data_IF_937438135561
#
_entry.id   IF_937438135561
#
_cell.length_a   1.000
_cell.length_b   1.000
_cell.length_c   1.000
_cell.angle_alpha   90.00
_cell.angle_beta   90.00
_cell.angle_gamma   90.00
#
_symmetry.space_group_name_H-M   'P 1'
#
loop_
_entity.id
_entity.type
_entity.pdbx_description
1 polymer ?
#
# COMPACT_ATOMS: atom_id res chain seq x y z
N UNK A 1 7.74 -21.32 7.81
CA UNK A 1 9.18 -20.60 7.31
C UNK A 1 8.11 -19.48 7.25
N UNK A 2 8.14 -18.25 8.19
CA UNK A 2 7.45 -17.00 7.77
C UNK A 2 7.95 -16.74 6.50
N UNK A 3 6.74 -16.22 5.42
CA UNK A 3 7.24 -15.13 4.67
C UNK A 3 5.95 -14.22 4.46
N UNK A 4 6.61 -13.18 5.46
CA UNK A 4 5.56 -12.21 5.25
C UNK A 4 5.49 -11.31 3.64
N UNK A 5 3.99 -11.12 3.71
CA UNK A 5 3.71 -10.22 2.23
C UNK A 5 2.78 -9.01 2.95
N UNK A 6 3.37 -7.66 1.83
CA UNK A 6 2.13 -6.55 2.09
C UNK A 6 1.02 -6.98 1.05
N UNK A 7 -0.20 -6.80 1.42
CA UNK A 7 -1.48 -6.34 1.08
C UNK A 7 -1.72 -5.47 1.06
N UNK A 8 -2.56 -5.13 0.05
CA UNK A 8 -3.42 -3.81 -0.26
C UNK A 8 -4.80 -4.28 -0.33
N UNK A 9 -5.55 -3.96 0.11
CA UNK A 9 -7.09 -4.25 0.27
C UNK A 9 -7.84 -3.21 0.06
N UNK A 10 -9.44 -3.35 -0.55
CA UNK A 10 -10.21 -2.84 -0.73
C UNK A 10 -11.47 -3.65 0.18
N UNK A 11 -11.66 -2.54 1.20
CA UNK A 11 -12.76 -3.19 2.09
C UNK A 11 -14.08 -2.95 2.09
N UNK A 12 -15.04 -3.64 2.19
CA UNK A 12 -16.38 -2.74 1.50
C UNK A 12 -17.41 -3.15 3.15
N UNK A 13 -17.81 -2.36 3.40
CA UNK A 13 -19.14 -2.18 4.15
C UNK A 13 -20.44 -1.23 4.57
N UNK A 14 -21.68 -2.03 5.04
CA UNK A 14 -22.92 -1.17 5.44
C UNK A 14 -22.54 -0.30 6.64
N UNK A 15 -22.22 1.04 6.63
CA UNK A 15 -22.04 1.40 8.43
C UNK A 15 -23.87 1.42 8.73
N UNK A 16 -24.15 1.22 9.91
CA UNK A 16 -25.33 1.96 10.32
C UNK A 16 -25.67 3.05 10.03
N UNK A 17 -27.17 3.56 9.70
CA UNK A 17 -27.12 5.17 9.21
C UNK A 17 -26.47 5.59 7.87
N UNK A 18 -26.53 4.75 7.10
CA UNK A 18 -25.66 4.97 5.82
C UNK A 18 -26.98 4.69 4.68
N UNK A 19 -26.87 5.37 3.96
CA UNK A 19 -27.95 4.54 2.78
C UNK A 19 -27.04 4.03 1.47
N UNK A 20 -25.84 3.96 1.53
CA UNK A 20 -25.24 3.11 0.48
C UNK A 20 -23.68 2.80 1.66
N UNK A 21 -23.36 1.94 0.54
CA UNK A 21 -22.02 0.99 1.03
C UNK A 21 -20.86 1.88 0.58
N UNK A 22 -19.66 1.77 1.60
CA UNK A 22 -18.99 2.53 2.16
C UNK A 22 -17.60 1.35 1.63
N UNK A 23 -16.72 2.19 1.39
CA UNK A 23 -15.18 1.52 0.97
C UNK A 23 -14.65 2.20 1.65
N UNK A 24 -13.11 1.18 1.85
CA UNK A 24 -12.04 2.05 2.63
C UNK A 24 -10.88 1.18 2.06
N UNK A 25 -9.65 2.02 2.02
CA UNK A 25 -8.39 0.96 1.70
C UNK A 25 -7.69 0.59 3.21
N UNK A 26 -7.18 -0.86 3.29
CA UNK A 26 -6.60 -1.18 4.04
C UNK A 26 -5.10 -2.20 3.83
N UNK A 27 -4.04 -1.49 4.26
CA UNK A 27 -3.27 -2.12 4.10
C UNK A 27 -2.73 -3.37 5.72
N UNK A 28 -2.14 -3.95 5.12
CA UNK A 28 -1.64 -5.44 6.16
C UNK A 28 -0.38 -5.89 6.00
N UNK A 29 0.51 -6.74 6.97
CA UNK A 29 1.21 -7.74 6.45
C UNK A 29 0.99 -8.92 7.44
N UNK A 30 1.30 -9.54 6.33
CA UNK A 30 1.29 -11.61 6.76
C UNK A 30 1.04 -12.54 6.24
N UNK A 31 1.22 -13.77 6.69
CA UNK A 31 2.05 -14.56 5.64
C UNK A 31 0.90 -15.20 4.46
N UNK A 32 -0.45 -15.08 5.24
CA UNK A 32 -1.57 -15.23 3.98
C UNK A 32 -2.23 -14.05 4.21
N UNK A 33 -3.29 -14.17 3.39
CA UNK A 33 -4.41 -13.03 3.53
C UNK A 33 -5.91 -13.69 4.60
N UNK A 34 -5.91 -14.79 5.09
CA UNK A 34 -6.71 -14.98 6.12
C UNK A 34 -5.94 -14.75 7.54
N UNK A 35 -5.07 -14.77 7.37
CA UNK A 35 -4.21 -13.78 8.75
C UNK A 35 -4.51 -12.51 8.58
N UNK A 36 -5.05 -11.68 8.16
CA UNK A 36 -5.34 -10.49 8.25
C UNK A 36 -6.64 -10.30 8.25
N UNK A 37 -7.41 -11.10 8.81
CA UNK A 37 -9.32 -11.06 9.36
C UNK A 37 -9.05 -10.06 10.62
N UNK A 38 -7.96 -10.88 11.88
CA UNK A 38 -8.50 -9.87 12.92
C UNK A 38 -7.92 -8.85 13.22
N UNK A 39 -6.85 -8.14 11.87
CA UNK A 39 -6.76 -6.68 12.04
C UNK A 39 -7.69 -5.89 11.25
N UNK A 40 -8.48 -6.56 9.98
CA UNK A 40 -9.65 -6.21 8.97
C UNK A 40 -10.21 -5.45 10.25
N UNK A 41 -10.95 -6.78 10.74
CA UNK A 41 -12.20 -6.59 11.86
C UNK A 41 -11.99 -5.29 12.61
N UNK A 42 -10.78 -5.31 13.42
CA UNK A 42 -10.30 -4.39 13.97
C UNK A 42 -10.05 -2.84 13.79
N UNK A 43 -9.55 -2.61 12.59
CA UNK A 43 -9.61 -1.04 11.72
C UNK A 43 -11.07 -0.86 11.40
N UNK A 44 -12.03 -1.28 11.38
CA UNK A 44 -13.29 -0.59 10.97
C UNK A 44 -14.21 -1.75 12.04
N UNK A 45 -14.30 -1.09 13.39
CA UNK A 45 -15.05 -1.61 14.33
C UNK A 45 -16.32 -1.44 14.45
N UNK A 46 -17.25 -0.60 13.95
CA UNK A 46 -18.80 0.29 13.47
C UNK A 46 -19.15 -0.90 12.46
N UNK A 47 -18.26 -1.16 11.63
CA UNK A 47 -18.59 -1.90 10.12
C UNK A 47 -19.46 -3.88 10.81
N UNK A 48 -20.76 -4.28 10.58
CA UNK A 48 -21.19 -4.96 11.12
C UNK A 48 -21.28 -6.22 10.00
N UNK A 49 -20.31 -6.18 9.12
CA UNK A 49 -20.55 -7.26 7.43
C UNK A 49 -19.52 -6.67 6.56
N UNK A 50 -18.04 -6.48 7.35
CA UNK A 50 -17.05 -6.26 6.22
C UNK A 50 -17.04 -7.62 5.22
N UNK A 51 -16.44 -7.00 4.24
CA UNK A 51 -16.29 -8.03 2.46
C UNK A 51 -14.99 -7.27 2.23
N UNK A 52 -14.20 -8.17 1.17
CA UNK A 52 -13.38 -7.57 0.18
C UNK A 52 -13.26 -7.48 -0.90
N UNK A 53 -13.74 -6.24 -1.50
CA UNK A 53 -13.96 -6.48 -3.47
C UNK A 53 -12.79 -6.42 -3.82
N UNK A 54 -11.90 -5.81 -3.44
CA UNK A 54 -10.19 -6.26 -4.43
C UNK A 54 -9.19 -6.14 -3.24
N UNK A 55 -8.23 -7.15 -4.11
CA UNK A 55 -7.35 -6.97 -3.41
C UNK A 55 -5.88 -7.72 -4.23
N UNK A 56 -4.81 -7.16 -3.63
CA UNK A 56 -3.12 -7.66 -4.00
C UNK A 56 -2.27 -7.98 -3.04
N UNK A 57 -1.43 -9.01 -3.16
CA UNK A 57 0.05 -9.11 -3.31
C UNK A 57 0.90 -7.63 -3.79
N UNK A 58 1.14 -6.88 -2.50
CA UNK A 58 2.16 -5.68 -3.26
C UNK A 58 3.57 -6.23 -3.37
N UNK A 59 3.79 -6.80 -4.62
CA UNK A 59 5.46 -7.42 -5.02
C UNK A 59 6.36 -6.67 -5.11
N UNK A 60 5.27 -6.08 -6.17
CA UNK A 60 6.08 -4.87 -7.64
C UNK A 60 5.46 -3.43 -7.31
N UNK A 61 5.75 -2.48 -7.56
CA UNK A 61 5.51 -1.05 -8.07
C UNK A 61 6.89 -0.39 -8.51
N UNK A 62 6.23 0.23 -9.84
CA UNK A 62 7.09 1.41 -10.25
C UNK A 62 8.62 0.56 -10.95
N UNK A 63 8.53 -0.85 -11.35
CA UNK A 63 9.75 -1.44 -11.78
C UNK A 63 10.83 -1.52 -9.95
N UNK A 64 9.95 -1.61 -9.30
CA UNK A 64 10.90 -2.07 -7.83
C UNK A 64 10.15 -2.97 -7.08
N UNK A 65 10.86 -4.19 -6.59
CA UNK A 65 10.07 -4.97 -5.67
C UNK A 65 10.38 -4.33 -4.40
N UNK A 66 8.61 -4.71 -3.99
CA UNK A 66 8.56 -4.45 -2.07
C UNK A 66 8.93 -5.66 -1.43
N UNK A 67 9.84 -5.54 -0.37
CA UNK A 67 10.61 -6.62 0.22
C UNK A 67 9.69 -6.61 1.54
N UNK A 68 9.30 -7.18 2.00
CA UNK A 68 9.01 -7.33 3.59
C UNK A 68 10.19 -7.56 4.65
N UNK A 69 10.91 -6.46 5.25
CA UNK A 69 11.79 -7.50 6.07
C UNK A 69 11.36 -7.28 7.42
N UNK A 70 11.81 -8.52 8.62
CA UNK A 70 11.66 -8.56 10.36
C UNK A 70 12.97 -7.71 10.43
N UNK A 71 11.79 -6.85 11.48
CA UNK A 71 12.97 -6.28 12.04
C UNK A 71 13.82 -7.03 13.71
N UNK A 72 15.00 -7.41 13.61
CA UNK A 72 15.19 -8.13 14.58
C UNK A 72 15.15 -7.36 15.68
N UNK A 73 14.43 -8.90 16.62
CA UNK A 73 13.98 -8.51 17.77
C UNK A 73 14.93 -8.09 18.44
N UNK A 74 14.94 -7.24 19.76
CA UNK A 74 16.10 -6.53 20.05
C UNK A 74 16.08 -7.43 21.78
N UNK A 75 17.22 -8.59 21.30
CA UNK A 75 17.05 -9.28 22.42
C UNK A 75 17.54 -11.35 22.27
N UNK A 76 17.78 -11.44 20.61
CA UNK A 76 17.49 -13.27 20.31
C UNK A 76 19.10 -13.24 18.96
N UNK A 77 20.02 -13.74 19.68
CA UNK A 77 20.89 -13.98 18.63
C UNK A 77 20.00 -15.25 17.87
N UNK A 78 19.28 -15.38 17.22
CA UNK A 78 18.56 -16.11 16.37
C UNK A 78 19.64 -16.29 14.77
N UNK A 79 20.30 -17.79 14.30
CA UNK A 79 21.32 -17.63 13.42
C UNK A 79 20.08 -17.90 12.11
N UNK A 80 18.85 -18.12 12.26
CA UNK A 80 18.22 -18.14 10.90
C UNK A 80 18.24 -16.52 9.88
N UNK A 81 18.13 -15.59 10.93
CA UNK A 81 18.53 -13.87 10.72
C UNK A 81 19.47 -13.52 9.34
N UNK A 82 20.34 -14.77 9.30
CA UNK A 82 21.87 -14.23 8.90
C UNK A 82 21.37 -14.93 7.24
N UNK A 83 20.34 -15.43 6.70
CA UNK A 83 20.10 -15.95 5.68
C UNK A 83 19.53 -14.61 4.81
N UNK A 84 18.55 -13.56 5.22
CA UNK A 84 18.12 -12.67 4.74
C UNK A 84 18.96 -11.71 4.66
N UNK A 85 20.31 -11.72 5.73
CA UNK A 85 21.22 -10.72 5.22
C UNK A 85 21.76 -11.19 4.08
N UNK A 86 21.78 -12.13 2.96
CA UNK A 86 22.70 -12.53 2.14
C UNK A 86 21.73 -12.38 0.69
N UNK A 87 21.18 -10.43 1.35
CA UNK A 87 20.74 -9.93 -0.56
C UNK A 87 22.16 -9.14 -0.03
N UNK A 88 22.83 -8.80 -1.23
CA UNK A 88 23.85 -8.58 -1.38
C UNK A 88 23.72 -6.99 -1.20
N UNK A 89 24.28 -6.16 -0.23
CA UNK A 89 23.98 -4.93 -0.45
C UNK A 89 24.77 -4.25 -1.74
N UNK A 90 25.41 -5.24 -2.87
CA UNK A 90 26.09 -4.17 -3.98
C UNK A 90 25.21 -4.67 -4.91
N UNK A 91 23.61 -4.71 -4.82
CA UNK A 91 22.83 -4.99 -5.96
C UNK A 91 22.18 -3.58 -6.13
N UNK A 92 22.19 -2.79 -5.10
CA UNK A 92 21.88 -1.46 -5.02
C UNK A 92 22.35 -0.42 -5.90
N UNK A 93 22.17 -0.16 -7.03
CA UNK A 93 22.92 0.26 -8.33
C UNK A 93 22.35 1.86 -8.05
N UNK A 94 23.50 2.26 -7.14
CA UNK A 94 24.26 3.89 -7.05
C UNK A 94 23.91 4.23 -8.74
N UNK A 95 23.09 4.84 -9.07
CA UNK A 95 23.57 6.09 -10.55
C UNK A 95 23.07 7.47 -9.99
N UNK A 96 24.07 8.62 -9.55
CA UNK A 96 24.47 9.37 -9.83
C UNK A 96 23.55 10.84 -9.46
N UNK A 97 24.53 11.09 -7.97
CA UNK A 97 25.12 12.71 -7.77
C UNK A 97 25.58 12.34 -6.08
N UNK A 98 26.77 13.28 -6.82
CA UNK A 98 27.78 13.22 -5.55
C UNK A 98 27.56 14.88 -5.03
N UNK A 99 27.22 14.34 -3.16
CA UNK A 99 28.28 15.10 -2.47
C UNK A 99 27.63 15.22 -0.58
N UNK A 100 28.14 14.93 0.15
CA UNK A 100 27.67 15.22 1.24
C UNK A 100 27.40 14.02 2.24
N UNK A 101 28.65 13.88 3.15
CA UNK A 101 28.57 12.48 3.91
C UNK A 101 27.71 12.59 5.06
N UNK A 102 27.14 11.22 5.40
CA UNK A 102 25.85 10.77 6.05
C UNK A 102 25.62 9.17 6.07
N UNK A 103 26.46 8.20 6.72
CA UNK A 103 25.98 6.55 6.19
C UNK A 103 24.80 6.21 6.92
N UNK A 104 23.72 5.70 5.78
CA UNK A 104 23.01 4.29 6.33
C UNK A 104 22.15 4.00 5.17
N UNK A 105 22.97 2.69 4.47
CA UNK A 105 22.31 2.12 2.72
C UNK A 105 20.69 2.11 2.94
N UNK A 106 20.32 2.97 2.49
CA UNK A 106 18.83 2.61 1.84
C UNK A 106 18.81 3.41 0.79
N UNK A 107 17.93 3.43 -0.57
CA UNK A 107 17.80 4.30 -1.52
C UNK A 107 17.19 5.65 -1.70
N UNK A 108 16.84 6.13 -0.51
CA UNK A 108 15.97 6.85 0.04
C UNK A 108 14.62 6.83 -0.67
N UNK A 109 14.51 5.72 -1.15
CA UNK A 109 12.97 5.63 -1.73
C UNK A 109 12.00 5.04 -0.31
N UNK A 110 10.73 5.41 -1.09
CA UNK A 110 9.93 5.51 -0.37
C UNK A 110 8.87 4.64 -1.28
N UNK A 111 7.42 3.70 -0.35
CA UNK A 111 6.34 3.29 -1.03
C UNK A 111 5.54 4.27 -0.37
N UNK A 112 4.41 4.81 -1.57
CA UNK A 112 3.61 5.95 -1.47
C UNK A 112 2.05 5.55 -2.02
N UNK A 113 0.80 5.43 -0.87
CA UNK A 113 -0.35 5.27 -1.55
C UNK A 113 -0.95 6.87 -1.55
N UNK A 114 -1.61 6.89 -3.11
CA UNK A 114 -2.61 7.89 -3.52
C UNK A 114 -3.97 7.41 -3.71
N UNK A 115 -4.64 8.29 -3.35
CA UNK A 115 -6.26 8.19 -4.06
C UNK A 115 -6.47 9.58 -4.95
N UNK A 116 -6.70 8.83 -5.98
CA UNK A 116 -6.62 10.46 -6.88
C UNK A 116 -8.15 10.46 -7.39
N UNK A 117 -8.98 11.91 -6.72
CA UNK A 117 -10.28 11.99 -6.98
C UNK A 117 -11.07 12.87 -8.05
N UNK A 118 -11.73 12.63 -9.26
CA UNK A 118 -12.31 12.81 -10.55
C UNK A 118 -13.82 13.04 -11.13
N UNK A 119 -13.52 13.85 -12.06
CA UNK A 119 -14.82 14.32 -12.30
C UNK A 119 -15.16 13.53 -13.76
N UNK A 120 -16.45 13.20 -14.33
CA UNK A 120 -16.54 13.27 -16.04
C UNK A 120 -18.09 13.97 -15.67
N UNK A 121 -18.02 14.94 -17.20
CA UNK A 121 -19.43 15.65 -17.58
C UNK A 121 -20.48 15.15 -17.42
N UNK A 122 -21.81 15.37 -16.98
CA UNK A 122 -22.80 14.40 -16.92
C UNK A 122 -22.88 12.96 -15.92
N UNK A 123 -22.20 13.30 -15.51
CA UNK A 123 -22.38 11.89 -14.73
C UNK A 123 -22.01 12.17 -13.01
N UNK A 124 -23.36 11.42 -12.34
CA UNK A 124 -23.51 11.60 -10.81
C UNK A 124 -22.71 10.93 -10.07
N UNK A 125 -21.08 10.73 -10.16
CA UNK A 125 -20.37 9.87 -9.33
C UNK A 125 -18.85 10.59 -9.21
N UNK A 126 -18.30 10.65 -8.08
CA UNK A 126 -16.81 11.29 -8.50
C UNK A 126 -15.99 9.74 -8.43
N UNK A 127 -15.24 9.60 -9.50
CA UNK A 127 -14.24 8.31 -9.64
C UNK A 127 -13.37 8.17 -8.91
N UNK A 128 -12.42 7.18 -7.78
CA UNK A 128 -11.33 7.53 -7.40
C UNK A 128 -10.54 6.09 -7.78
N UNK A 129 -9.41 6.67 -8.50
CA UNK A 129 -8.39 6.02 -9.05
C UNK A 129 -6.67 5.64 -7.47
N UNK A 130 -7.28 4.51 -7.46
CA UNK A 130 -5.83 4.31 -6.19
C UNK A 130 -4.67 3.76 -6.44
N UNK A 131 -3.72 4.28 -6.49
CA UNK A 131 -2.47 3.80 -7.06
C UNK A 131 -1.13 4.11 -5.63
N UNK A 132 -0.56 3.30 -6.01
CA UNK A 132 0.94 2.96 -5.40
C UNK A 132 1.93 3.83 -6.07
N UNK A 133 2.83 4.08 -5.29
CA UNK A 133 4.10 5.30 -6.31
C UNK A 133 5.16 5.10 -5.07
N UNK A 134 6.54 4.47 -6.13
CA UNK A 134 7.84 4.58 -5.75
C UNK A 134 8.74 5.78 -5.52
N UNK A 135 8.41 6.46 -4.27
CA UNK A 135 8.96 7.68 -4.62
C UNK A 135 10.15 8.39 -3.84
N UNK A 136 10.76 9.47 -3.72
CA UNK A 136 11.87 9.77 -2.67
C UNK A 136 11.27 10.68 -0.82
N UNK A 137 10.13 10.86 -1.78
CA UNK A 137 9.33 11.92 -1.34
C UNK A 137 8.04 12.11 -1.54
N UNK A 138 7.13 12.79 -1.11
CA UNK A 138 5.80 13.10 -1.22
C UNK A 138 5.58 14.44 -2.22
N UNK A 139 6.58 15.07 -2.53
CA UNK A 139 6.31 15.96 -3.90
C UNK A 139 6.14 15.16 -5.07
N UNK A 140 7.79 13.99 -5.03
CA UNK A 140 7.80 13.13 -6.57
C UNK A 140 6.46 12.48 -6.32
N UNK A 141 5.75 11.71 -5.66
CA UNK A 141 4.69 11.15 -5.83
C UNK A 141 4.04 11.91 -6.32
N UNK A 142 3.45 12.90 -5.91
CA UNK A 142 2.56 14.21 -6.47
C UNK A 142 2.61 14.06 -7.94
N UNK A 143 4.06 14.64 -8.00
CA UNK A 143 4.24 14.44 -9.63
C UNK A 143 3.79 13.35 -10.39
N UNK A 144 4.17 12.34 -9.98
CA UNK A 144 3.86 11.31 -10.67
C UNK A 144 2.11 10.60 -10.97
N UNK A 145 1.87 10.83 -10.00
CA UNK A 145 0.48 10.61 -9.95
C UNK A 145 -0.12 11.93 -10.84
N UNK A 146 -0.14 12.84 -10.99
CA UNK A 146 -0.41 13.94 -11.87
C UNK A 146 -0.19 13.91 -13.33
N UNK A 147 0.55 13.13 -13.26
CA UNK A 147 1.14 12.19 -14.75
C UNK A 147 0.54 11.14 -15.35
N UNK A 148 -0.33 11.02 -14.54
CA UNK A 148 -1.04 9.97 -14.58
C UNK A 148 -1.96 10.25 -15.73
N UNK A 149 -3.16 9.04 -16.86
CA UNK A 149 -4.12 9.40 -17.80
C UNK A 149 -5.34 9.81 -17.03
N UNK A 150 -5.19 9.38 -15.58
CA UNK A 150 -6.60 9.78 -14.62
C UNK A 150 -6.30 11.22 -14.50
N UNK A 151 -5.49 11.30 -13.98
CA UNK A 151 -5.00 13.03 -13.14
C UNK A 151 -5.68 14.25 -14.51
N UNK A 152 -4.76 13.28 -15.75
CA UNK A 152 -4.96 14.47 -17.03
C UNK A 152 -5.95 14.21 -17.75
N UNK A 153 -7.32 13.72 -16.93
CA UNK A 153 -8.07 13.43 -18.43
C UNK A 153 -9.81 13.05 -17.53
N UNK A 154 -10.20 13.16 -15.73
CA UNK A 154 -10.88 13.01 -15.08
C UNK A 154 -10.87 14.86 -14.47
N UNK A 155 -11.38 15.56 -15.40
CA UNK A 155 -11.49 16.98 -14.41
C UNK A 155 -11.73 17.65 -15.89
N UNK A 156 -12.76 18.92 -15.48
CA UNK A 156 -13.22 19.98 -16.25
C UNK A 156 -13.27 20.86 -15.32
N UNK A 157 -13.18 22.24 -16.12
CA UNK A 157 -13.38 23.50 -15.28
C UNK A 157 -14.59 23.70 -14.59
N UNK A 158 -13.89 23.81 -13.27
CA UNK A 158 -14.92 23.95 -11.85
C UNK A 158 -14.94 22.46 -11.26
N UNK A 159 -14.26 21.51 -11.68
CA UNK A 159 -14.42 20.03 -11.01
C UNK A 159 -13.28 19.48 -11.66
N UNK A 160 -11.98 19.95 -11.07
CA UNK A 160 -10.52 19.33 -11.34
C UNK A 160 -10.08 18.21 -11.26
N UNK A 161 -9.66 17.40 -11.26
CA UNK A 161 -8.71 16.27 -10.93
C UNK A 161 -7.87 16.93 -9.98
N UNK A 162 -8.37 15.84 -9.02
CA UNK A 162 -7.21 16.13 -7.46
C UNK A 162 -7.04 14.87 -6.60
N UNK A 163 -5.79 14.95 -5.56
CA UNK A 163 -5.20 13.88 -4.82
C UNK A 163 -6.61 14.33 -3.52
N UNK A 164 -7.07 13.58 -3.06
CA UNK A 164 -8.77 13.88 -2.86
C UNK A 164 -7.78 14.63 -1.56
N UNK A 165 -8.55 15.83 -1.36
CA UNK A 165 -8.26 16.86 -0.48
C UNK A 165 -9.47 17.00 0.50
N UNK A 166 -9.60 16.71 1.68
CA UNK A 166 -10.49 16.97 2.31
C UNK A 166 -11.05 18.53 3.11
N UNK A 167 -10.16 19.22 3.39
CA UNK A 167 -10.08 19.82 4.37
C UNK A 167 -9.12 21.50 3.43
N UNK A 168 -9.00 21.34 2.14
CA UNK A 168 -8.28 22.86 1.28
C UNK A 168 -6.94 23.08 1.95
N UNK A 169 -5.83 22.06 2.49
CA UNK A 169 -5.06 22.42 3.05
C UNK A 169 -3.93 21.10 3.07
N UNK A 170 -3.12 20.96 1.98
CA UNK A 170 -2.12 19.91 1.59
C UNK A 170 -3.16 18.55 1.85
N UNK A 171 -3.00 17.70 0.39
CA UNK A 171 -3.25 16.37 -0.05
C UNK A 171 -3.38 15.63 1.19
N UNK A 172 -4.55 15.33 1.30
CA UNK A 172 -4.81 14.69 2.26
C UNK A 172 -4.68 12.97 2.52
N UNK A 173 -4.94 12.78 1.05
CA UNK A 173 -5.20 11.10 0.69
C UNK A 173 -3.66 10.67 0.25
N UNK A 174 -2.49 11.36 0.60
CA UNK A 174 -1.17 10.53 0.67
C UNK A 174 -0.62 10.25 1.55
N UNK A 175 -0.35 9.25 1.76
CA UNK A 175 0.43 8.03 2.68
C UNK A 175 1.54 7.29 2.06
N UNK A 176 2.50 7.77 3.03
CA UNK A 176 3.92 6.65 3.37
C UNK A 176 2.84 5.59 3.67
N UNK A 177 3.36 3.74 3.23
CA UNK A 177 2.93 3.04 3.01
C UNK A 177 3.02 2.41 5.16
N UNK A 178 4.50 2.67 5.06
CA UNK A 178 4.74 2.11 6.20
C UNK A 178 4.40 2.83 7.81
N UNK A 179 3.81 4.50 7.32
CA UNK A 179 2.99 5.75 8.52
C UNK A 179 1.40 5.08 8.88
N UNK A 180 1.05 4.56 7.93
CA UNK A 180 -0.26 3.70 7.72
C UNK A 180 -0.64 2.31 8.34
N UNK A 181 0.68 1.49 8.58
CA UNK A 181 0.75 0.23 9.10
C UNK A 181 0.48 0.09 10.58
N UNK A 182 -0.44 -0.56 11.12
CA UNK A 182 -0.04 -0.81 12.66
C UNK A 182 0.95 -0.01 13.61
N UNK A 183 1.19 -0.11 14.52
CA UNK A 183 2.51 0.22 15.30
C UNK A 183 3.10 -1.64 15.73
N UNK A 184 2.13 -2.42 15.87
CA UNK A 184 2.52 -3.49 16.01
C UNK A 184 3.51 -3.91 14.32
N UNK A 185 2.52 -3.55 13.36
CA UNK A 185 3.29 -4.26 12.40
C UNK A 185 4.62 -3.39 12.39
N UNK A 186 4.74 -1.85 12.35
CA UNK A 186 5.78 -1.10 12.23
C UNK A 186 7.12 -1.96 13.36
N UNK A 187 6.67 -2.16 14.15
CA UNK A 187 7.47 -2.77 15.13
C UNK A 187 8.13 -4.11 14.69
N UNK A 188 7.36 -4.94 14.00
CA UNK A 188 7.74 -6.40 13.36
C UNK A 188 8.84 -5.82 12.35
N UNK A 189 8.03 -5.16 11.68
CA UNK A 189 8.71 -5.28 9.81
C UNK A 189 9.00 -3.76 9.37
N UNK A 190 9.76 -4.09 8.40
CA UNK A 190 9.70 -2.98 7.47
C UNK A 190 10.08 -2.99 5.77
N UNK A 191 9.55 -2.27 5.30
CA UNK A 191 9.77 -2.30 3.93
C UNK A 191 11.28 -1.63 3.01
N UNK A 192 11.00 -2.75 2.12
CA UNK A 192 12.50 -2.31 1.48
C UNK A 192 11.99 -1.86 0.17
N UNK A 193 12.62 -1.60 -0.68
CA UNK A 193 12.89 -1.11 -2.27
C UNK A 193 13.83 -1.78 -3.30
N UNK A 194 13.84 -2.67 -3.84
CA UNK A 194 15.01 -3.34 -4.84
C UNK A 194 14.54 -3.12 -6.47
N UNK A 195 15.32 -2.17 -7.46
CA UNK A 195 15.02 -2.21 -8.72
C UNK A 195 15.09 -3.35 -9.57
N UNK A 196 14.07 -3.65 -9.65
CA UNK A 196 13.46 -4.78 -10.84
C UNK A 196 12.65 -4.18 -12.25
N UNK A 197 13.39 -3.73 -12.96
CA UNK A 197 12.22 -3.16 -14.02
C UNK A 197 11.68 -4.62 -14.88
N UNK A 198 12.49 -5.66 -14.63
CA UNK A 198 11.40 -6.77 -15.51
C UNK A 198 10.52 -7.91 -14.53
N UNK A 199 10.12 -7.25 -13.55
CA UNK A 199 9.59 -8.41 -12.83
C UNK A 199 7.86 -7.96 -13.03
N UNK A 200 7.48 -9.39 -12.66
CA UNK A 200 6.19 -9.34 -13.94
C UNK A 200 5.02 -8.19 -12.50
N UNK A 201 4.06 -7.95 -12.93
CA UNK A 201 2.85 -7.38 -12.22
C UNK A 201 2.16 -7.87 -11.33
N UNK A 202 1.97 -7.28 -10.09
CA UNK A 202 1.41 -7.93 -9.23
C UNK A 202 -0.60 -8.59 -10.11
N UNK A 203 -0.45 -9.39 -9.64
CA UNK A 203 -2.16 -10.46 -9.76
C UNK A 203 -2.87 -9.50 -9.14
N UNK A 204 -4.26 -9.00 -9.73
CA UNK A 204 -5.31 -7.81 -8.84
C UNK A 204 -6.27 -9.49 -8.69
N UNK A 205 -7.13 -9.57 -7.72
CA UNK A 205 -8.04 -10.25 -6.99
C UNK A 205 -9.55 -9.32 -7.31
N UNK A 206 -10.07 -8.94 -8.06
CA UNK A 206 -11.41 -8.31 -8.25
C UNK A 206 -12.69 -9.27 -7.48
N UNK A 207 -13.63 -9.04 -6.94
CA UNK A 207 -14.70 -9.19 -6.51
C UNK A 207 -15.36 -9.52 -5.02
N UNK A 208 -16.34 -9.99 -5.03
CA UNK A 208 -16.66 -10.01 -4.00
C UNK A 208 -16.02 -11.41 -2.67
N UNK A 209 -15.34 -10.82 -1.34
CA UNK A 209 -15.09 -12.12 -0.81
C UNK A 209 -15.87 -11.87 0.69
N UNK A 210 -15.83 -12.98 1.57
CA UNK A 210 -16.81 -13.16 2.98
C UNK A 210 -15.30 -13.22 3.61
N UNK A 211 -15.24 -12.45 4.30
CA UNK A 211 -14.44 -12.76 5.70
C UNK A 211 -14.22 -14.33 6.33
N UNK A 212 -15.32 -14.63 6.33
CA UNK A 212 -15.66 -15.98 6.87
C UNK A 212 -15.45 -17.20 6.02
N UNK A 213 -15.39 -16.83 4.54
CA UNK A 213 -14.86 -17.74 3.76
C UNK A 213 -13.25 -18.08 3.87
N UNK A 214 -12.50 -17.27 4.20
CA UNK A 214 -11.14 -17.20 4.21
C UNK A 214 -10.53 -17.95 5.07
N UNK A 215 -11.22 -17.86 6.69
CA UNK A 215 -10.87 -18.56 7.64
C UNK A 215 -11.72 -20.28 7.48
N UNK A 216 -12.19 -20.22 6.90
CA UNK A 216 -12.65 -22.13 7.30
C UNK A 216 -12.13 -22.64 5.54
N UNK A 217 -11.32 -21.94 4.56
CA UNK A 217 -10.67 -22.94 3.89
C UNK A 217 -9.38 -23.79 4.81
N UNK A 218 -8.78 -23.15 5.59
CA UNK A 218 -7.77 -23.32 6.52
C UNK A 218 -7.83 -25.27 6.98
N UNK A 219 -9.45 -25.23 7.66
CA UNK A 219 -9.67 -26.04 8.48
C UNK A 219 -10.64 -27.18 7.72
N UNK A 220 -10.18 -27.62 6.39
CA UNK A 220 -10.59 -28.05 5.27
C UNK A 220 -9.83 -28.96 4.33
#
# INVERSE_FOLDING_TARGET
MENPRLFMLLLGCKPPGRFTEQHDIFFGVADSLSDLVPAILGSWPEAPKIHIDAWREVTVVDGYRVIVIPRAVAGGDDPTLQTLRYVKTADIVTQGTQSGAGDAGGTGLKLFFLNLGGYKPGEFEEYHYKMLSVAADKSMAIRQAKATAFYKHMGFAGADSHIDDKYGVDVDDLYEIEEILTTAIKQQYKLALQADPDAAADEWHLGYTKLSSLVSRENS
#
